data_IF_055301498429
#
_entry.id   IF_055301498429
#
_cell.length_a   1.000
_cell.length_b   1.000
_cell.length_c   1.000
_cell.angle_alpha   90.00
_cell.angle_beta   90.00
_cell.angle_gamma   90.00
#
_symmetry.space_group_name_H-M   'P 1'
#
loop_
_entity.id
_entity.type
_entity.pdbx_description
1 polymer ?
#
# COMPACT_ATOMS: atom_id res chain seq x y z
N UNK A 1 -23.59 5.43 -2.89
CA UNK A 1 -22.94 4.46 -3.89
C UNK A 1 -21.53 3.93 -3.40
N UNK A 2 -20.53 3.60 -4.16
CA UNK A 2 -19.54 3.59 -3.77
C UNK A 2 -18.77 4.92 -3.78
N UNK A 3 -17.69 4.97 -2.87
CA UNK A 3 -17.35 6.35 -2.88
C UNK A 3 -16.25 6.77 -3.67
N UNK A 4 -16.46 8.23 -4.11
CA UNK A 4 -15.72 8.37 -5.52
C UNK A 4 -13.85 8.79 -4.69
N UNK A 5 -13.15 8.68 -5.58
CA UNK A 5 -11.65 8.18 -5.54
C UNK A 5 -10.70 9.78 -5.59
N UNK A 6 -9.74 10.10 -4.75
CA UNK A 6 -8.99 10.91 -4.86
C UNK A 6 -7.67 10.70 -5.00
N UNK A 7 -6.78 10.75 -6.44
CA UNK A 7 -5.98 9.49 -6.45
C UNK A 7 -4.83 10.50 -7.19
N UNK A 8 -3.47 10.65 -6.83
CA UNK A 8 -2.35 11.77 -6.52
C UNK A 8 -1.62 11.04 -7.79
N UNK A 9 -1.32 11.84 -9.07
CA UNK A 9 -0.76 11.12 -10.30
C UNK A 9 0.88 11.26 -10.12
N UNK A 10 2.02 10.65 -10.67
CA UNK A 10 3.05 10.84 -10.84
C UNK A 10 3.49 10.25 -11.72
N UNK A 11 4.30 11.26 -12.65
CA UNK A 11 4.97 10.93 -14.04
C UNK A 11 6.46 10.58 -13.28
N UNK A 12 7.07 9.42 -13.65
CA UNK A 12 8.60 8.85 -12.95
C UNK A 12 9.73 9.30 -14.12
N UNK A 13 9.13 9.31 -15.51
CA UNK A 13 10.34 9.66 -16.61
C UNK A 13 11.09 11.15 -16.19
N UNK A 14 12.68 10.40 -16.23
CA UNK A 14 13.26 11.14 -15.73
C UNK A 14 13.16 12.03 -14.18
N UNK A 15 13.16 11.66 -13.15
CA UNK A 15 12.27 11.75 -11.94
C UNK A 15 13.35 10.81 -11.56
N UNK A 16 13.96 11.53 -9.87
CA UNK A 16 14.78 11.26 -9.05
C UNK A 16 13.92 10.20 -7.64
N UNK A 17 13.99 8.81 -8.19
CA UNK A 17 13.34 7.38 -7.61
C UNK A 17 13.48 7.87 -5.99
N UNK A 18 14.10 8.28 -5.22
CA UNK A 18 13.81 8.83 -3.85
C UNK A 18 12.55 9.92 -3.97
N UNK A 19 12.42 11.04 -4.68
CA UNK A 19 11.48 11.97 -5.00
C UNK A 19 9.94 11.83 -4.73
N UNK A 20 9.79 10.64 -5.87
CA UNK A 20 9.14 9.62 -6.10
C UNK A 20 8.00 8.66 -5.09
N UNK A 21 9.37 8.01 -3.77
CA UNK A 21 8.95 7.16 -2.69
C UNK A 21 8.68 8.25 -1.61
N UNK A 22 9.20 9.20 -1.80
CA UNK A 22 8.99 10.09 -0.67
C UNK A 22 7.63 10.76 -0.79
N UNK A 23 7.36 11.45 -1.96
CA UNK A 23 5.78 11.72 -2.29
C UNK A 23 4.47 10.53 -2.38
N UNK A 24 5.20 9.68 -2.58
CA UNK A 24 3.76 8.38 -2.87
C UNK A 24 3.92 8.21 -1.14
N UNK A 25 4.39 8.14 -0.22
CA UNK A 25 4.39 8.06 1.30
C UNK A 25 3.33 8.77 1.76
N UNK A 26 4.11 10.45 1.64
CA UNK A 26 3.31 11.15 1.83
C UNK A 26 1.72 11.59 1.84
N UNK A 27 1.40 11.46 0.28
CA UNK A 27 0.17 11.40 -0.16
C UNK A 27 -0.67 10.11 0.84
N UNK A 28 0.30 8.96 0.69
CA UNK A 28 -1.03 7.96 1.37
C UNK A 28 -0.94 7.97 2.68
N UNK A 29 -0.31 8.58 3.14
CA UNK A 29 -0.50 8.77 4.80
C UNK A 29 -1.07 10.60 5.25
N UNK A 30 -1.79 11.16 3.88
CA UNK A 30 -2.19 12.51 4.47
C UNK A 30 -3.63 12.08 3.08
N UNK A 31 -4.12 10.97 2.95
CA UNK A 31 -5.59 11.28 2.94
C UNK A 31 -5.80 10.48 1.17
N UNK A 32 -5.02 10.03 0.42
CA UNK A 32 -5.16 9.46 -1.02
C UNK A 32 -5.64 8.27 -0.68
N UNK A 33 -6.70 8.71 -1.68
CA UNK A 33 -7.37 6.60 -2.17
C UNK A 33 -6.14 5.60 -2.51
N UNK A 34 -5.71 6.17 -3.54
CA UNK A 34 -4.87 5.34 -4.53
C UNK A 34 -3.92 6.24 -5.10
N UNK A 35 -2.63 5.71 -5.74
CA UNK A 35 -1.48 6.22 -6.28
C UNK A 35 -1.65 6.00 -7.69
N UNK A 36 -1.22 6.64 -8.63
CA UNK A 36 -1.19 6.70 -9.94
C UNK A 36 0.23 6.99 -10.19
N UNK A 37 1.05 5.92 -10.59
CA UNK A 37 2.48 6.10 -10.78
C UNK A 37 2.99 5.63 -12.06
N UNK A 38 3.04 6.44 -13.42
CA UNK A 38 3.64 5.88 -14.40
C UNK A 38 4.89 6.72 -15.67
N UNK A 39 5.26 5.75 -16.18
CA UNK A 39 6.10 5.74 -17.22
C UNK A 39 5.75 5.33 -18.31
N UNK A 40 5.65 6.06 -19.82
CA UNK A 40 5.24 5.31 -20.59
C UNK A 40 6.67 5.06 -21.90
N UNK A 41 7.76 5.34 -20.99
CA UNK A 41 9.04 5.30 -21.98
C UNK A 41 9.25 3.24 -22.75
N UNK A 42 9.92 3.68 -23.66
CA UNK A 42 9.65 2.73 -24.76
C UNK A 42 11.39 1.69 -24.32
N UNK A 43 12.04 2.07 -24.00
CA UNK A 43 12.99 1.26 -23.32
C UNK A 43 13.23 0.47 -22.64
N UNK A 44 14.00 -0.75 -22.43
CA UNK A 44 13.93 -1.25 -21.78
C UNK A 44 14.22 -0.77 -20.30
N UNK A 45 15.20 0.24 -19.85
CA UNK A 45 16.00 0.31 -18.62
C UNK A 45 14.97 1.30 -17.83
N UNK A 46 13.99 2.32 -18.47
CA UNK A 46 13.14 3.15 -17.59
C UNK A 46 11.95 2.29 -17.39
N UNK A 47 11.36 1.19 -18.67
CA UNK A 47 10.77 0.13 -17.79
C UNK A 47 11.53 -0.55 -16.40
N UNK A 48 12.46 -1.00 -16.36
CA UNK A 48 12.79 -2.06 -15.21
C UNK A 48 12.86 -1.28 -14.04
N UNK A 49 13.15 0.16 -14.30
CA UNK A 49 13.29 1.10 -13.19
C UNK A 49 12.07 1.29 -12.81
N UNK A 50 11.19 1.55 -13.60
CA UNK A 50 9.63 1.79 -13.12
C UNK A 50 8.98 0.33 -12.24
N UNK A 51 9.30 -0.71 -12.54
CA UNK A 51 9.25 -2.14 -12.29
C UNK A 51 9.81 -2.24 -10.35
N UNK A 52 11.35 -1.60 -10.56
CA UNK A 52 11.99 -1.32 -9.33
C UNK A 52 11.24 -0.74 -8.30
N UNK A 53 10.91 0.67 -8.49
CA UNK A 53 10.19 1.53 -7.76
C UNK A 53 8.80 1.19 -7.36
N UNK A 54 8.06 0.21 -8.10
CA UNK A 54 6.03 -0.17 -8.02
C UNK A 54 6.70 -1.38 -6.93
N UNK A 55 8.19 -2.15 -6.93
CA UNK A 55 8.56 -3.08 -5.78
C UNK A 55 8.72 -2.42 -4.96
N UNK A 56 9.50 -1.81 -4.65
CA UNK A 56 9.58 -0.73 -3.63
C UNK A 56 8.64 -0.36 -2.72
N UNK A 57 7.56 0.43 -3.74
CA UNK A 57 6.23 1.28 -3.36
C UNK A 57 5.46 0.20 -2.56
N UNK A 58 5.31 -1.18 -3.05
CA UNK A 58 4.47 -2.18 -2.39
C UNK A 58 4.70 -2.45 -1.27
N UNK A 59 5.90 -2.29 -0.79
CA UNK A 59 6.77 -2.57 0.32
C UNK A 59 6.57 -1.06 1.63
N UNK A 60 6.48 0.25 0.90
CA UNK A 60 6.68 1.23 1.39
C UNK A 60 5.11 2.06 1.77
N UNK A 61 4.31 1.79 0.97
CA UNK A 61 2.81 2.36 1.17
C UNK A 61 1.71 1.21 1.04
N UNK A 62 0.71 1.74 1.85
CA UNK A 62 -0.45 0.76 2.31
C UNK A 62 -1.81 1.02 1.92
N UNK A 63 -1.65 2.09 0.55
CA UNK A 63 -3.07 2.61 -0.30
C UNK A 63 -2.74 2.05 -1.62
N UNK A 64 -3.56 1.03 -2.38
CA UNK A 64 -3.68 0.31 -3.60
C UNK A 64 -3.08 1.35 -4.48
N UNK A 65 -2.28 0.92 -5.60
CA UNK A 65 -1.48 1.74 -6.79
C UNK A 65 -1.64 1.40 -8.21
N UNK A 66 -2.08 1.96 -8.88
CA UNK A 66 -1.97 1.72 -10.49
C UNK A 66 -0.52 2.30 -10.96
N UNK A 67 -0.07 1.17 -12.23
CA UNK A 67 0.79 1.16 -12.89
C UNK A 67 1.03 1.94 -14.26
N UNK A 68 0.99 2.56 -14.80
CA UNK A 68 0.86 3.00 -16.17
C UNK A 68 2.61 2.65 -16.86
N UNK A 69 2.24 1.69 -17.73
CA UNK A 69 3.15 1.33 -18.67
C UNK A 69 3.27 1.44 -20.06
N UNK A 70 4.23 1.18 -20.72
CA UNK A 70 4.35 0.50 -22.10
C UNK A 70 4.11 -0.18 -22.48
N UNK A 71 3.20 -0.95 -23.04
CA UNK A 71 2.88 -2.54 -22.93
C UNK A 71 2.70 -2.99 -24.22
N UNK A 72 4.13 -3.83 -25.08
CA UNK A 72 4.24 -4.50 -26.45
C UNK A 72 3.39 -5.81 -26.28
N UNK A 73 3.91 -6.33 -24.79
CA UNK A 73 3.66 -7.85 -24.92
C UNK A 73 2.67 -7.92 -23.54
N UNK A 74 1.87 -9.49 -23.68
CA UNK A 74 0.81 -9.56 -21.88
C UNK A 74 2.66 -9.74 -21.17
N UNK A 75 3.44 -10.22 -21.31
CA UNK A 75 4.45 -10.52 -19.96
C UNK A 75 5.15 -9.10 -19.61
N UNK A 76 4.65 -7.96 -19.95
CA UNK A 76 5.00 -6.47 -19.41
C UNK A 76 3.79 -6.26 -18.32
N UNK A 77 2.52 -6.64 -18.98
CA UNK A 77 1.22 -6.42 -18.18
C UNK A 77 1.66 -7.41 -16.41
N UNK A 78 1.62 -8.66 -16.99
CA UNK A 78 2.39 -9.50 -15.49
C UNK A 78 3.44 -9.19 -14.83
N UNK A 79 4.52 -9.26 -15.43
CA UNK A 79 5.74 -8.32 -14.63
C UNK A 79 5.23 -7.02 -13.83
N UNK A 80 4.43 -5.89 -14.55
CA UNK A 80 3.90 -5.30 -13.85
C UNK A 80 3.19 -5.33 -12.71
N UNK A 81 1.82 -6.39 -12.97
CA UNK A 81 1.10 -7.10 -12.00
C UNK A 81 1.87 -7.75 -10.88
N UNK A 82 3.04 -8.37 -10.86
CA UNK A 82 3.52 -9.12 -9.79
C UNK A 82 4.52 -7.69 -8.88
N UNK A 83 4.20 -6.48 -9.52
CA UNK A 83 5.32 -5.69 -8.44
C UNK A 83 3.95 -5.46 -7.40
N UNK A 84 3.27 -5.60 -7.25
CA UNK A 84 2.18 -5.64 -6.04
C UNK A 84 1.18 -4.41 -6.67
N UNK A 85 0.90 -3.90 -8.02
CA UNK A 85 0.01 -2.96 -8.67
C UNK A 85 -1.13 -3.45 -8.42
N UNK A 86 -2.07 -2.70 -8.01
CA UNK A 86 -3.72 -3.10 -7.50
C UNK A 86 -4.57 -3.08 -9.34
N UNK A 87 -3.97 -1.92 -9.95
CA UNK A 87 -3.96 -2.11 -11.49
C UNK A 87 -3.08 -1.92 -12.38
N UNK A 88 -2.75 -1.87 -13.79
CA UNK A 88 -2.40 -1.85 -14.67
C UNK A 88 -2.83 -0.65 -15.24
N UNK A 89 -2.05 0.54 -15.76
CA UNK A 89 -2.76 1.60 -16.89
C UNK A 89 -2.52 1.40 -18.03
N UNK A 90 -2.67 1.42 -19.30
CA UNK A 90 -2.38 1.01 -20.80
C UNK A 90 -2.89 1.58 -21.21
N UNK A 91 -1.94 2.91 -21.79
CA UNK A 91 -1.97 3.97 -23.11
C UNK A 91 -3.04 3.60 -24.29
N UNK A 92 -3.90 3.92 -24.48
CA UNK A 92 -4.45 3.41 -26.15
C UNK A 92 -3.56 4.13 -26.84
N UNK A 93 -2.53 5.20 -27.10
CA UNK A 93 -2.09 5.06 -28.14
C UNK A 93 -0.42 4.33 -28.29
N UNK A 94 -0.48 3.71 -27.28
CA UNK A 94 0.37 2.27 -26.83
C UNK A 94 0.16 1.23 -27.28
N UNK A 95 -1.21 0.78 -27.39
CA UNK A 95 -1.86 -0.61 -28.14
C UNK A 95 -1.95 -0.96 -29.31
N UNK A 96 -0.89 -1.47 -29.79
CA UNK A 96 -0.67 -2.41 -30.80
C UNK A 96 -1.81 -3.36 -31.13
N UNK A 97 -1.82 -3.80 -30.10
CA UNK A 97 -2.73 -5.11 -30.35
C UNK A 97 -3.41 -5.61 -29.15
N UNK A 98 -4.89 -5.27 -29.40
CA UNK A 98 -5.88 -5.73 -28.56
C UNK A 98 -5.73 -7.04 -27.75
N UNK A 99 -5.46 -8.02 -28.80
CA UNK A 99 -5.56 -9.90 -27.58
C UNK A 99 -4.62 -9.51 -26.72
N UNK A 100 -3.61 -8.63 -26.12
CA UNK A 100 -2.94 -8.60 -25.33
C UNK A 100 -4.02 -8.08 -23.85
N UNK A 101 -4.51 -7.00 -24.15
CA UNK A 101 -5.78 -6.40 -23.32
C UNK A 101 -6.51 -7.40 -22.40
N UNK A 102 -7.06 -8.43 -23.62
CA UNK A 102 -8.21 -9.46 -23.22
C UNK A 102 -6.87 -10.66 -22.84
N UNK A 103 -5.92 -10.69 -22.83
CA UNK A 103 -5.14 -12.07 -22.47
C UNK A 103 -5.02 -11.31 -21.03
N UNK A 104 -4.84 -10.01 -20.66
CA UNK A 104 -4.53 -9.21 -19.39
C UNK A 104 -5.65 -9.48 -18.61
N UNK A 105 -7.05 -9.23 -18.76
CA UNK A 105 -8.62 -9.25 -18.68
C UNK A 105 -8.74 -10.76 -17.97
N UNK A 106 -8.59 -11.66 -18.87
CA UNK A 106 -8.68 -12.79 -18.53
C UNK A 106 -8.04 -14.05 -17.20
N UNK A 107 -6.51 -13.05 -17.46
CA UNK A 107 -5.42 -13.73 -16.94
C UNK A 107 -5.54 -12.82 -15.02
N UNK A 108 -5.94 -11.82 -15.16
CA UNK A 108 -6.01 -11.08 -13.85
C UNK A 108 -7.28 -10.31 -13.00
N UNK A 109 -7.89 -10.47 -13.93
CA UNK A 109 -9.36 -10.40 -13.41
C UNK A 109 -9.79 -8.47 -14.45
N UNK A 110 -10.72 -8.57 -14.83
CA UNK A 110 -11.63 -7.49 -15.78
C UNK A 110 -11.08 -6.21 -14.87
N UNK A 111 -11.52 -6.30 -13.57
CA UNK A 111 -11.33 -4.78 -12.83
C UNK A 111 -9.43 -4.44 -12.48
N UNK A 112 -9.04 -5.27 -13.35
CA UNK A 112 -7.25 -4.92 -12.98
C UNK A 112 -6.63 -4.11 -13.84
N UNK A 113 -7.35 -4.47 -15.10
CA UNK A 113 -6.67 -3.04 -16.71
C UNK A 113 -7.71 -1.96 -16.34
N UNK A 114 -6.75 -0.77 -16.80
CA UNK A 114 -7.70 0.50 -17.19
C UNK A 114 -7.15 1.12 -18.65
N UNK A 115 -7.72 1.37 -19.14
CA UNK A 115 -7.15 2.24 -20.51
C UNK A 115 -6.94 3.67 -20.15
N UNK A 116 -5.99 4.21 -20.26
CA UNK A 116 -6.06 5.60 -20.69
C UNK A 116 -6.15 5.97 -22.34
N UNK A 117 -7.37 6.71 -22.39
CA UNK A 117 -7.96 7.35 -23.52
C UNK A 117 -7.26 8.63 -23.76
N UNK A 118 -6.26 9.17 -24.51
CA UNK A 118 -5.73 10.60 -24.39
C UNK A 118 -6.19 11.45 -25.61
N UNK A 119 -7.20 11.40 -25.85
CA UNK A 119 -7.68 12.27 -26.74
C UNK A 119 -9.69 12.01 -26.99
N UNK A 120 -10.36 12.85 -26.47
CA UNK A 120 -11.77 12.95 -26.85
C UNK A 120 -12.20 12.46 -27.94
N UNK A 121 -11.82 12.79 -29.30
CA UNK A 121 -12.29 11.97 -30.65
C UNK A 121 -11.95 10.60 -30.59
N UNK A 122 -11.53 9.77 -29.87
CA UNK A 122 -11.05 8.30 -29.46
C UNK A 122 -12.07 8.03 -28.41
N UNK A 123 -12.28 8.71 -27.51
CA UNK A 123 -13.41 8.73 -26.98
C UNK A 123 -15.02 8.87 -27.61
N UNK A 124 -15.43 9.14 -27.99
CA UNK A 124 -16.50 9.64 -29.21
C UNK A 124 -16.37 8.78 -30.28
N UNK A 125 -15.16 7.86 -30.77
CA UNK A 125 -15.43 7.10 -31.96
C UNK A 125 -16.84 6.33 -31.49
N UNK A 126 -17.50 5.61 -32.57
CA UNK A 126 -18.26 4.29 -32.31
C UNK A 126 -18.36 2.96 -32.43
N UNK A 127 -18.96 2.87 -31.28
CA UNK A 127 -18.44 1.34 -31.16
C UNK A 127 -17.10 1.00 -30.47
N UNK A 128 -16.31 2.19 -30.09
CA UNK A 128 -14.54 2.01 -29.22
C UNK A 128 -14.70 1.50 -27.95
N UNK A 129 -15.79 1.76 -27.09
CA UNK A 129 -16.40 1.43 -25.96
C UNK A 129 -17.14 0.18 -25.40
N UNK A 130 -17.93 -0.54 -26.47
CA UNK A 130 -18.05 -1.78 -26.83
C UNK A 130 -17.33 -3.11 -26.91
N UNK A 131 -16.15 -2.43 -27.98
CA UNK A 131 -14.46 -3.16 -28.33
C UNK A 131 -13.98 -3.33 -26.56
N UNK A 132 -13.47 -2.09 -25.43
CA UNK A 132 -13.31 -2.29 -24.95
C UNK A 132 -13.67 -2.71 -23.90
N UNK A 133 -15.10 -3.20 -24.11
CA UNK A 133 -16.09 -4.14 -23.12
C UNK A 133 -15.83 -5.18 -23.63
N UNK A 134 -15.36 -5.63 -24.48
CA UNK A 134 -15.70 -7.17 -25.23
C UNK A 134 -14.05 -7.36 -24.80
N UNK A 135 -13.10 -7.04 -24.66
CA UNK A 135 -11.71 -7.21 -24.29
C UNK A 135 -11.92 -6.84 -22.53
N UNK A 136 -12.82 -7.35 -22.25
CA UNK A 136 -12.88 -7.46 -20.62
C UNK A 136 -12.28 -6.29 -19.80
N UNK A 137 -12.29 -4.95 -20.24
CA UNK A 137 -12.16 -3.72 -19.98
C UNK A 137 -13.36 -3.14 -18.56
N UNK A 138 -13.30 -2.90 -17.31
CA UNK A 138 -14.04 -2.24 -16.81
C UNK A 138 -14.44 -1.00 -15.94
N UNK A 139 -13.08 -0.46 -16.24
CA UNK A 139 -12.65 1.11 -16.43
C UNK A 139 -12.05 1.73 -17.43
N UNK A 140 -12.36 3.19 -17.51
CA UNK A 140 -11.44 3.83 -18.12
C UNK A 140 -11.11 5.12 -17.74
N UNK A 141 -9.41 5.85 -18.21
CA UNK A 141 -9.12 6.86 -17.85
C UNK A 141 -9.16 8.38 -18.97
N UNK A 142 -9.93 9.21 -18.64
CA UNK A 142 -9.92 10.01 -19.85
C UNK A 142 -8.88 11.08 -19.50
N UNK A 143 -8.21 11.70 -20.19
CA UNK A 143 -6.94 13.13 -19.95
C UNK A 143 -7.10 14.17 -20.92
N UNK A 144 -6.61 15.32 -20.40
CA UNK A 144 -6.45 16.02 -21.04
C UNK A 144 -8.12 17.10 -21.39
N UNK A 145 -9.23 17.03 -20.49
CA UNK A 145 -10.54 17.32 -20.84
C UNK A 145 -10.79 19.00 -20.72
N UNK A 146 -11.79 19.06 -21.52
CA UNK A 146 -12.10 20.80 -21.23
C UNK A 146 -13.64 20.51 -20.71
N UNK A 147 -14.05 20.41 -19.62
CA UNK A 147 -15.23 20.04 -19.03
C UNK A 147 -16.39 20.71 -19.67
N UNK A 148 -17.30 20.80 -20.33
CA UNK A 148 -18.48 21.09 -20.91
C UNK A 148 -19.72 20.54 -20.76
N UNK A 149 -21.02 21.06 -20.61
CA UNK A 149 -21.83 20.15 -20.58
C UNK A 149 -22.46 18.94 -21.30
N UNK A 150 -21.99 18.96 -22.28
CA UNK A 150 -21.25 18.13 -23.92
C UNK A 150 -21.33 16.86 -23.46
N UNK A 151 -20.09 17.51 -23.19
CA UNK A 151 -18.64 15.91 -22.30
C UNK A 151 -19.25 15.86 -20.84
N UNK A 152 -19.84 16.27 -20.42
CA UNK A 152 -20.24 15.61 -18.56
C UNK A 152 -21.90 14.73 -18.78
N UNK A 153 -22.51 15.39 -19.77
CA UNK A 153 -23.39 14.01 -20.13
C UNK A 153 -23.04 13.04 -21.36
N UNK A 154 -22.25 13.07 -22.01
CA UNK A 154 -21.70 12.23 -22.70
C UNK A 154 -20.92 11.25 -21.79
N UNK A 155 -20.09 11.76 -20.69
CA UNK A 155 -19.29 10.84 -19.29
C UNK A 155 -20.17 10.12 -18.95
N UNK A 156 -21.49 10.97 -18.52
CA UNK A 156 -22.70 10.63 -17.50
C UNK A 156 -23.32 9.17 -18.23
N UNK A 157 -23.43 8.79 -19.72
CA UNK A 157 -23.96 8.14 -20.71
C UNK A 157 -23.00 7.03 -21.08
N UNK A 158 -21.77 7.04 -20.81
CA UNK A 158 -20.60 5.51 -20.60
C UNK A 158 -20.83 5.00 -19.94
N UNK A 159 -21.12 3.51 -20.87
CA UNK A 159 -21.34 2.21 -20.56
C UNK A 159 -20.61 1.75 -19.20
N UNK A 160 -18.95 2.00 -19.75
CA UNK A 160 -17.74 2.11 -17.92
C UNK A 160 -17.54 3.23 -17.59
N UNK A 161 -17.33 2.63 -16.42
CA UNK A 161 -17.29 3.59 -14.95
C UNK A 161 -15.78 4.95 -15.72
N UNK A 162 -15.69 5.98 -15.33
CA UNK A 162 -14.38 6.66 -15.83
C UNK A 162 -13.65 7.56 -14.93
N UNK A 163 -12.19 7.45 -14.85
CA UNK A 163 -11.61 7.75 -14.27
C UNK A 163 -11.30 9.15 -14.81
N UNK A 164 -11.01 10.60 -14.12
CA UNK A 164 -10.68 11.45 -14.88
C UNK A 164 -9.41 11.72 -14.57
N UNK A 165 -8.47 12.28 -15.68
CA UNK A 165 -7.00 12.62 -14.99
C UNK A 165 -6.84 14.39 -15.74
N UNK A 166 -6.55 15.16 -14.45
CA UNK A 166 -6.71 16.54 -14.51
C UNK A 166 -5.79 17.44 -13.79
N UNK A 167 -5.02 18.62 -14.26
CA UNK A 167 -4.08 19.57 -13.23
C UNK A 167 -5.16 20.29 -12.66
N UNK A 168 -6.35 20.19 -12.65
CA UNK A 168 -7.57 21.43 -12.30
C UNK A 168 -6.74 22.91 -11.59
N UNK A 169 -6.19 22.86 -13.81
CA UNK A 169 -5.77 24.23 -14.04
C UNK A 169 -7.37 25.19 -14.75
N UNK A 170 -7.81 24.21 -14.92
CA UNK A 170 -9.03 24.99 -15.73
C UNK A 170 -10.42 24.37 -15.38
N UNK A 171 -10.04 23.36 -14.36
CA UNK A 171 -11.73 22.54 -14.22
C UNK A 171 -11.24 22.64 -12.80
N UNK A 172 -13.02 22.96 -12.09
CA UNK A 172 -12.94 22.67 -10.26
C UNK A 172 -13.10 21.09 -10.35
N UNK A 173 -12.76 20.36 -9.36
CA UNK A 173 -13.00 18.60 -8.80
C UNK A 173 -14.00 18.45 -8.46
N UNK A 174 -14.80 19.40 -7.82
CA UNK A 174 -15.71 18.90 -7.70
C UNK A 174 -16.94 18.66 -9.33
N UNK A 175 -16.61 19.98 -10.12
CA UNK A 175 -17.51 19.46 -11.15
C UNK A 175 -17.73 18.61 -11.84
N UNK A 176 -15.77 18.08 -11.66
CA UNK A 176 -15.59 16.42 -12.90
C UNK A 176 -16.20 15.70 -11.81
N UNK A 177 -16.61 15.50 -10.26
CA UNK A 177 -16.93 14.32 -9.83
C UNK A 177 -18.36 14.45 -9.02
N UNK A 178 -18.98 15.23 -9.92
CA UNK A 178 -20.51 15.46 -9.95
C UNK A 178 -21.31 14.93 -10.88
N UNK A 179 -20.01 13.77 -11.91
CA UNK A 179 -21.02 13.16 -12.73
C UNK A 179 -21.07 11.78 -12.23
N UNK A 180 -22.11 11.26 -12.32
CA UNK A 180 -22.57 9.86 -11.67
C UNK A 180 -21.31 9.17 -12.08
N UNK A 181 -21.49 8.69 -13.31
CA UNK A 181 -20.28 7.76 -14.19
C UNK A 181 -18.71 8.15 -13.45
N UNK A 182 -18.07 9.10 -13.30
CA UNK A 182 -17.00 9.24 -12.72
C UNK A 182 -16.84 8.70 -11.51
N UNK A 183 -16.04 7.97 -10.98
CA UNK A 183 -15.64 7.32 -9.77
C UNK A 183 -14.59 8.18 -9.11
N UNK A 184 -13.56 8.44 -10.22
CA UNK A 184 -12.47 8.73 -9.69
C UNK A 184 -11.77 10.11 -10.40
N UNK A 185 -10.81 11.04 -9.50
CA UNK A 185 -10.33 12.12 -10.17
C UNK A 185 -8.52 11.69 -9.88
N UNK A 186 -7.89 12.21 -10.60
CA UNK A 186 -6.77 11.62 -10.98
C UNK A 186 -5.66 13.34 -10.76
N UNK A 187 -4.94 13.67 -10.33
CA UNK A 187 -4.42 15.11 -10.77
C UNK A 187 -2.87 15.11 -10.19
N UNK A 188 -2.00 16.17 -10.22
CA UNK A 188 -0.87 16.64 -9.63
C UNK A 188 -1.20 17.53 -8.88
N UNK A 189 -1.94 17.95 -8.85
CA UNK A 189 -2.56 19.40 -7.94
C UNK A 189 -2.16 19.84 -6.62
N UNK A 190 -2.44 18.55 -6.38
CA UNK A 190 -2.38 18.14 -4.89
C UNK A 190 -0.50 17.67 -4.24
N UNK A 191 -0.03 17.89 -5.01
CA UNK A 191 1.77 18.52 -4.63
C UNK A 191 1.40 19.37 -3.31
N UNK A 192 1.90 19.51 -2.09
CA UNK A 192 2.29 19.79 -1.04
C UNK A 192 0.68 20.36 -0.23
N UNK A 193 -0.54 19.50 -0.78
CA UNK A 193 -2.12 19.53 -0.19
C UNK A 193 -2.19 18.46 0.60
N UNK A 194 -2.76 18.92 1.57
CA UNK A 194 -3.85 17.86 2.87
C UNK A 194 -5.04 17.20 1.83
N UNK A 195 -5.02 16.17 1.44
CA UNK A 195 -5.40 15.74 0.87
C UNK A 195 -7.45 15.38 1.59
N UNK A 196 -6.91 15.03 2.77
CA UNK A 196 -8.19 15.13 3.82
C UNK A 196 -9.14 16.36 3.66
N UNK A 197 -8.44 17.54 3.51
CA UNK A 197 -8.99 18.65 3.18
C UNK A 197 -9.72 18.80 2.01
N UNK A 198 -9.55 18.31 1.07
CA UNK A 198 -10.17 18.20 0.24
C UNK A 198 -11.39 17.44 -0.70
N UNK A 199 -11.36 16.10 0.46
CA UNK A 199 -12.22 15.32 0.84
C UNK A 199 -13.29 15.76 1.94
N UNK A 200 -13.01 16.38 2.55
CA UNK A 200 -14.03 17.14 2.99
C UNK A 200 -14.73 18.55 2.43
N UNK A 201 -13.87 19.03 2.27
CA UNK A 201 -14.50 20.13 0.68
C UNK A 201 -15.48 19.47 -0.17
N UNK A 202 -15.26 18.29 -1.07
CA UNK A 202 -16.26 17.54 -1.89
C UNK A 202 -17.43 16.92 -0.97
N UNK A 203 -17.05 16.55 0.13
CA UNK A 203 -18.19 16.27 1.25
C UNK A 203 -18.99 17.42 1.76
N UNK A 204 -18.77 18.15 1.59
CA UNK A 204 -19.77 19.54 2.12
C UNK A 204 -20.54 20.13 0.79
N UNK A 205 -19.99 19.46 -0.41
CA UNK A 205 -20.80 19.89 -1.55
C UNK A 205 -21.74 18.50 -2.36
N UNK A 206 -21.82 17.53 -0.76
CA UNK A 206 -22.58 16.43 -1.40
C UNK A 206 -21.73 15.54 -2.20
N UNK A 207 -20.56 15.27 -2.23
CA UNK A 207 -19.79 14.49 -3.16
C UNK A 207 -19.07 12.90 -2.11
N UNK A 208 -20.12 12.21 -2.36
CA UNK A 208 -19.75 10.82 -1.75
C UNK A 208 -17.89 10.67 -1.79
N UNK A 209 -17.31 10.77 -0.71
CA UNK A 209 -15.60 10.44 -1.08
C UNK A 209 -15.27 9.94 0.25
N UNK A 210 -14.43 8.86 0.04
CA UNK A 210 -13.83 8.50 1.42
C UNK A 210 -13.20 9.61 2.84
N UNK A 211 -14.27 9.77 3.86
CA UNK A 211 -13.48 10.01 4.89
C UNK A 211 -13.51 9.58 5.94
N UNK A 212 -12.67 9.95 7.22
CA UNK A 212 -13.04 8.74 8.15
C UNK A 212 -14.08 9.82 9.02
N UNK A 213 -15.01 8.86 9.58
CA UNK A 213 -16.41 8.74 10.19
C UNK A 213 -16.38 8.43 11.75
N UNK A 214 -16.68 8.76 12.73
CA UNK A 214 -17.16 8.25 13.95
C UNK A 214 -18.52 7.51 14.29
N UNK A 215 -18.72 6.21 13.83
CA UNK A 215 -19.90 5.13 14.04
C UNK A 215 -20.66 5.89 15.87
N UNK A 216 -19.55 6.38 16.65
CA UNK A 216 -20.12 7.03 18.08
C UNK A 216 -20.27 8.48 18.27
N UNK A 217 -21.25 8.74 19.06
CA UNK A 217 -20.86 10.39 19.35
C UNK A 217 -19.54 10.74 20.48
N UNK A 218 -18.39 11.16 20.46
CA UNK A 218 -17.76 11.52 21.85
C UNK A 218 -18.49 11.64 23.12
N UNK A 219 -19.77 11.34 22.83
CA UNK A 219 -20.06 11.57 24.74
C UNK A 219 -20.76 10.57 25.03
N UNK A 220 -20.52 9.31 24.20
CA UNK A 220 -20.77 7.84 24.71
C UNK A 220 -19.50 7.36 24.85
N UNK A 221 -18.26 8.29 25.34
CA UNK A 221 -17.35 7.62 25.80
C UNK A 221 -17.49 8.05 27.33
N UNK A 222 -16.67 7.20 27.88
CA UNK A 222 -16.33 7.05 29.34
C UNK A 222 -14.89 7.65 29.75
N UNK A 223 -14.75 9.03 30.38
CA UNK A 223 -13.54 9.91 30.27
C UNK A 223 -13.58 9.77 31.91
N UNK A 224 -12.22 10.01 32.50
CA UNK A 224 -11.57 10.21 33.87
C UNK A 224 -12.13 11.23 33.77
N UNK A 225 -11.87 11.49 34.99
CA UNK A 225 -11.81 12.92 35.98
C UNK A 225 -11.42 13.81 35.70
N UNK A 226 -10.27 13.93 34.73
CA UNK A 226 -10.12 15.08 34.19
C UNK A 226 -10.51 15.64 32.59
N UNK A 227 -12.18 14.74 32.53
CA UNK A 227 -12.58 14.40 30.96
C UNK A 227 -11.80 14.24 29.70
N UNK A 228 -11.08 13.61 30.01
CA UNK A 228 -9.95 12.81 29.03
C UNK A 228 -10.29 10.79 28.86
N UNK A 229 -10.11 10.67 27.51
CA UNK A 229 -9.98 9.38 27.39
C UNK A 229 -8.47 8.91 26.97
N UNK A 230 -8.18 7.74 28.18
CA UNK A 230 -6.51 7.18 27.17
C UNK A 230 -6.71 7.29 26.24
N UNK A 231 -5.50 7.19 25.75
CA UNK A 231 -5.39 6.34 24.00
C UNK A 231 -4.20 5.60 23.91
N UNK A 232 -4.14 4.43 23.56
CA UNK A 232 -2.66 3.40 23.34
C UNK A 232 -3.02 3.22 22.17
N UNK A 233 -1.46 4.06 21.55
CA UNK A 233 -1.03 3.76 19.94
C UNK A 233 -0.43 2.29 19.65
N UNK A 234 -0.28 2.07 18.70
CA UNK A 234 0.15 0.58 18.37
C UNK A 234 0.44 0.85 16.61
N UNK A 235 1.24 0.63 16.65
CA UNK A 235 1.84 0.14 15.37
C UNK A 235 0.43 -1.08 14.22
N UNK A 236 0.24 -0.40 13.17
CA UNK A 236 -0.55 -1.15 12.54
C UNK A 236 -0.57 -2.77 11.89
N UNK A 237 1.04 -2.44 11.74
CA UNK A 237 1.04 -4.22 10.77
C UNK A 237 1.84 -5.06 12.20
N UNK A 238 2.71 -3.91 13.18
CA UNK A 238 3.13 -5.07 13.80
C UNK A 238 2.77 -5.47 14.96
N UNK A 239 1.29 -4.55 15.48
CA UNK A 239 1.10 -4.92 16.89
C UNK A 239 2.00 -4.21 17.81
N UNK A 240 3.06 -3.68 17.74
CA UNK A 240 3.74 -3.85 18.88
C UNK A 240 2.70 -1.91 19.42
N UNK A 241 2.70 -2.29 20.46
CA UNK A 241 2.31 -1.36 21.47
C UNK A 241 2.88 0.00 21.35
N UNK A 242 3.73 1.40 20.93
CA UNK A 242 4.38 2.51 20.55
C UNK A 242 4.12 3.92 21.74
N UNK A 243 2.75 3.70 22.40
CA UNK A 243 2.27 4.75 23.34
C UNK A 243 1.41 4.73 23.80
N UNK A 244 1.09 5.45 25.28
CA UNK A 244 -0.04 5.88 26.20
C UNK A 244 -0.08 7.30 25.77
N UNK A 245 -1.27 8.11 25.35
CA UNK A 245 -1.40 9.54 25.39
C UNK A 245 -3.21 9.64 25.89
N UNK A 246 -3.82 10.84 25.88
CA UNK A 246 -5.08 11.08 26.24
C UNK A 246 -5.71 11.98 25.65
N UNK A 247 -6.90 12.14 25.15
CA UNK A 247 -7.50 12.75 23.89
C UNK A 247 -8.69 13.73 25.11
N UNK A 248 -8.89 14.73 24.57
CA UNK A 248 -10.03 15.13 24.71
C UNK A 248 -11.16 15.33 23.52
N UNK A 249 -12.14 15.84 24.02
CA UNK A 249 -13.07 15.85 22.40
C UNK A 249 -12.36 16.97 21.40
N UNK A 250 -12.20 17.84 21.55
CA UNK A 250 -11.42 18.42 20.22
C UNK A 250 -9.82 17.67 19.94
N UNK A 251 -9.40 16.68 20.51
CA UNK A 251 -8.26 16.14 19.75
C UNK A 251 -8.65 14.91 19.19
N UNK A 252 -9.97 14.28 19.92
CA UNK A 252 -10.34 13.35 19.06
C UNK A 252 -11.35 13.73 17.67
N UNK A 253 -11.91 14.79 17.43
CA UNK A 253 -12.46 15.44 16.14
C UNK A 253 -11.43 15.47 15.48
N UNK A 254 -10.10 16.13 16.16
CA UNK A 254 -9.54 16.59 14.83
C UNK A 254 -8.74 15.84 14.23
N UNK A 255 -8.42 14.28 15.14
CA UNK A 255 -8.25 13.08 14.87
C UNK A 255 -8.58 12.30 13.74
N UNK A 256 -9.77 12.15 13.99
CA UNK A 256 -11.20 12.01 12.97
C UNK A 256 -11.15 12.52 11.79
N UNK A 257 -11.10 14.10 12.03
CA UNK A 257 -10.97 14.78 10.97
C UNK A 257 -9.69 14.91 9.75
N UNK A 258 -8.45 14.77 10.64
CA UNK A 258 -7.64 14.90 9.62
C UNK A 258 -6.33 13.18 9.37
N UNK A 259 -6.91 12.83 10.30
CA UNK A 259 -6.37 11.26 10.04
C UNK A 259 -4.73 10.91 10.69
N UNK A 260 -4.32 12.53 11.97
CA UNK A 260 -3.30 12.57 11.90
C UNK A 260 -3.85 12.20 13.30
N UNK A 261 -2.82 11.65 14.55
CA UNK A 261 -3.03 11.53 16.02
C UNK A 261 -2.79 12.92 16.85
N UNK A 262 -4.08 13.15 16.57
CA UNK A 262 -3.99 14.62 17.82
C UNK A 262 -4.18 13.81 19.45
N UNK A 263 -3.37 14.71 20.16
CA UNK A 263 -3.54 14.10 21.84
C UNK A 263 -3.56 15.77 22.63
N UNK A 264 -4.12 15.25 23.74
CA UNK A 264 -4.26 16.45 24.79
C UNK A 264 -3.32 16.16 25.74
N UNK A 265 -2.09 17.32 26.16
CA UNK A 265 -1.31 17.38 26.65
C UNK A 265 -1.71 17.60 28.24
N UNK A 266 -1.72 16.87 29.27
CA UNK A 266 -2.16 16.90 30.50
C UNK A 266 -1.05 18.06 31.26
N UNK A 267 0.25 18.18 31.20
CA UNK A 267 0.95 19.03 31.22
C UNK A 267 1.31 20.64 30.29
N UNK A 268 0.65 20.52 29.61
CA UNK A 268 0.78 22.07 29.03
C UNK A 268 -0.55 22.69 28.68
N UNK A 269 -1.76 21.44 28.98
CA UNK A 269 -3.17 21.92 28.38
C UNK A 269 -3.57 22.46 26.96
N UNK A 270 -2.96 21.66 26.28
CA UNK A 270 -3.23 22.39 24.91
C UNK A 270 -2.85 20.77 24.44
N UNK A 271 -3.58 20.94 23.10
CA UNK A 271 -4.17 20.20 21.53
C UNK A 271 -2.21 20.08 20.80
N UNK A 272 -1.53 19.04 20.72
CA UNK A 272 -0.55 18.28 20.37
C UNK A 272 -0.83 17.23 19.33
N UNK A 273 -0.62 17.81 17.87
CA UNK A 273 -0.62 16.59 17.20
C UNK A 273 0.71 16.08 16.55
N UNK A 274 0.75 15.22 16.64
CA UNK A 274 2.31 14.19 16.77
C UNK A 274 2.82 14.43 15.56
N UNK A 275 3.68 14.85 15.98
CA UNK A 275 5.08 15.26 15.02
C UNK A 275 5.12 16.22 14.90
N UNK A 276 4.34 17.36 14.97
CA UNK A 276 4.63 18.81 14.00
C UNK A 276 5.64 19.30 14.86
N UNK A 277 6.31 19.35 15.71
CA UNK A 277 7.78 19.27 16.23
C UNK A 277 8.96 18.28 15.85
N UNK A 278 8.87 17.05 15.85
CA UNK A 278 9.81 16.79 15.98
C UNK A 278 10.06 15.56 14.25
N UNK A 279 8.98 16.03 13.54
CA UNK A 279 8.81 15.63 12.08
C UNK A 279 8.40 14.10 12.65
N UNK A 280 8.01 13.12 13.65
CA UNK A 280 7.88 11.60 13.87
C UNK A 280 6.09 11.87 13.85
N UNK A 281 5.39 11.39 12.79
CA UNK A 281 4.06 11.26 12.53
C UNK A 281 3.48 10.16 13.51
N UNK A 282 2.13 10.21 13.44
CA UNK A 282 1.41 8.93 14.03
C UNK A 282 -0.22 9.99 12.70
N UNK A 283 0.06 8.34 11.59
CA UNK A 283 -1.05 8.52 11.07
C UNK A 283 -2.49 7.35 10.95
N UNK A 284 -3.50 7.71 11.68
CA UNK A 284 -4.47 7.06 11.73
C UNK A 284 -5.06 6.35 11.46
N UNK A 285 -4.89 4.51 11.25
CA UNK A 285 -5.55 3.41 10.00
C UNK A 285 -7.14 3.37 10.84
N UNK A 286 -7.05 3.03 12.06
CA UNK A 286 -8.66 2.87 12.96
C UNK A 286 -8.67 3.30 14.13
N UNK A 287 -9.59 3.45 15.07
CA UNK A 287 -9.82 3.54 16.66
C UNK A 287 -10.71 2.77 16.71
N UNK A 288 -10.53 1.77 17.57
CA UNK A 288 -11.16 0.59 18.32
C UNK A 288 -11.31 0.93 20.06
N UNK A 289 -12.48 0.91 20.35
CA UNK A 289 -12.94 1.01 21.32
C UNK A 289 -13.01 -0.27 22.50
N UNK A 290 -12.31 -0.04 23.77
CA UNK A 290 -12.66 -1.28 24.89
C UNK A 290 -13.91 -1.76 25.20
N UNK A 291 -14.41 -2.48 25.44
CA UNK A 291 -15.90 -3.29 26.10
C UNK A 291 -16.78 -2.11 27.28
N UNK A 292 -15.77 -1.37 27.70
CA UNK A 292 -16.33 -0.82 28.96
C UNK A 292 -16.83 0.82 28.63
N UNK A 293 -16.25 1.10 27.25
CA UNK A 293 -15.95 2.60 26.51
C UNK A 293 -14.99 3.30 27.47
N UNK A 294 -13.97 3.30 27.91
CA UNK A 294 -13.41 3.91 28.67
C UNK A 294 -11.54 4.45 28.22
N UNK A 295 -11.02 3.18 27.14
CA UNK A 295 -10.29 3.25 26.36
C UNK A 295 -10.01 3.22 24.91
N UNK A 296 -9.53 4.14 24.51
CA UNK A 296 -9.37 3.90 22.79
C UNK A 296 -7.82 3.15 22.32
N UNK A 297 -7.93 2.40 21.86
CA UNK A 297 -7.01 1.74 20.90
C UNK A 297 -6.77 2.45 19.54
N UNK A 298 -5.87 2.71 19.35
CA UNK A 298 -5.53 3.57 18.02
C UNK A 298 -4.34 2.95 17.27
N UNK A 299 -4.84 2.15 16.16
CA UNK A 299 -3.88 1.57 15.12
C UNK A 299 -3.74 2.59 14.23
N UNK A 300 -2.03 2.74 14.15
CA UNK A 300 -1.19 3.93 13.54
C UNK A 300 -0.42 3.26 12.60
N UNK A 301 -0.32 4.01 11.15
CA UNK A 301 1.37 4.05 10.79
C UNK A 301 2.57 5.41 11.16
N UNK A 302 3.08 4.35 12.05
CA UNK A 302 4.48 5.69 12.86
C UNK A 302 5.13 5.96 11.35
N UNK A 303 5.48 7.23 11.69
CA UNK A 303 6.70 7.54 10.36
C UNK A 303 7.99 8.16 12.01
N UNK A 304 8.90 7.60 11.66
CA UNK A 304 9.92 7.93 12.71
C UNK A 304 9.83 7.49 13.99
N UNK A 305 10.50 7.96 14.90
CA UNK A 305 9.95 8.12 16.65
C UNK A 305 9.18 7.58 17.53
N UNK A 306 8.41 7.04 17.69
CA UNK A 306 7.38 7.06 19.01
C UNK A 306 7.38 8.24 19.87
N UNK A 307 8.89 7.70 20.43
CA UNK A 307 8.98 8.45 21.80
C UNK A 307 10.48 9.13 21.32
N UNK A 308 10.35 10.13 22.46
CA UNK A 308 11.23 11.66 22.34
C UNK A 308 12.72 10.81 22.65
N UNK A 309 12.85 9.92 22.87
CA UNK A 309 14.10 9.80 23.12
C UNK A 309 14.95 9.08 22.14
N UNK A 310 14.27 9.09 20.81
CA UNK A 310 14.45 8.42 19.55
C UNK A 310 13.80 7.06 19.41
N UNK A 311 13.77 6.06 20.78
CA UNK A 311 12.93 4.78 20.31
C UNK A 311 12.15 4.67 20.15
N UNK A 312 11.76 3.69 19.09
CA UNK A 312 10.67 2.89 18.35
C UNK A 312 9.15 3.26 19.15
N UNK A 313 9.23 2.30 20.34
CA UNK A 313 8.67 2.27 21.26
C UNK A 313 8.47 2.76 22.89
N UNK A 314 7.48 3.77 23.21
CA UNK A 314 7.98 4.20 25.16
C UNK A 314 8.09 2.71 25.89
N UNK A 315 7.62 1.75 25.63
CA UNK A 315 7.89 0.57 26.53
C UNK A 315 9.06 -0.23 26.42
N UNK A 316 10.32 0.26 26.13
CA UNK A 316 11.51 -0.22 25.90
C UNK A 316 12.42 -0.54 26.74
N UNK A 317 11.99 -0.09 27.68
CA UNK A 317 12.46 -0.61 29.35
C UNK A 317 11.81 -1.86 29.89
N UNK A 318 12.64 -3.09 30.34
CA UNK A 318 12.05 -3.95 30.72
C UNK A 318 12.26 -3.94 32.47
N UNK A 319 11.46 -4.32 32.90
CA UNK A 319 10.68 -3.94 34.35
C UNK A 319 11.15 -5.71 35.04
N UNK A 320 10.48 -6.48 34.64
CA UNK A 320 10.35 -7.83 34.98
C UNK A 320 10.41 -9.17 33.96
N UNK A 321 11.13 -9.94 33.50
CA UNK A 321 10.61 -10.85 32.68
C UNK A 321 10.85 -12.60 33.20
N UNK A 322 10.03 -13.50 33.14
CA UNK A 322 9.68 -14.61 33.49
C UNK A 322 10.50 -14.90 32.47
N UNK A 323 11.64 -16.22 32.66
CA UNK A 323 11.99 -16.99 31.31
C UNK A 323 10.43 -18.10 30.60
N UNK A 324 9.87 -17.85 29.59
CA UNK A 324 8.73 -18.83 29.31
C UNK A 324 9.44 -18.76 27.58
N UNK A 325 8.82 -19.87 27.37
CA UNK A 325 8.54 -20.12 25.49
C UNK A 325 8.05 -19.38 24.58
N UNK A 326 8.48 -18.32 23.84
CA UNK A 326 8.08 -17.14 23.35
C UNK A 326 8.20 -17.55 21.64
N UNK A 327 8.25 -18.73 21.45
CA UNK A 327 8.00 -19.27 20.00
C UNK A 327 6.71 -19.05 19.70
N UNK A 328 6.63 -18.19 18.91
CA UNK A 328 5.10 -17.98 18.25
C UNK A 328 5.33 -18.77 16.42
N UNK A 329 4.64 -19.22 16.45
CA UNK A 329 4.54 -20.21 15.12
C UNK A 329 4.47 -19.35 13.88
N UNK A 330 3.39 -18.37 14.37
CA UNK A 330 3.15 -16.81 12.97
C UNK A 330 4.58 -15.82 12.61
N UNK A 331 5.46 -15.97 13.47
CA UNK A 331 6.64 -15.34 13.79
C UNK A 331 8.31 -15.66 13.42
N UNK A 332 8.33 -17.28 13.45
CA UNK A 332 9.08 -18.31 13.64
C UNK A 332 10.08 -17.69 12.51
N UNK A 333 9.13 -17.53 11.54
CA UNK A 333 9.89 -18.36 10.06
C UNK A 333 10.41 -16.51 9.38
N UNK A 334 9.98 -15.49 10.12
CA UNK A 334 10.53 -13.79 10.02
C UNK A 334 11.29 -13.80 10.85
N UNK A 335 11.66 -14.44 12.55
CA UNK A 335 12.58 -14.28 13.08
C UNK A 335 13.99 -14.54 12.47
N UNK A 336 13.61 -16.28 11.74
CA UNK A 336 14.97 -17.09 11.20
C UNK A 336 15.86 -15.91 10.17
N UNK A 337 14.62 -15.41 9.17
CA UNK A 337 14.97 -14.75 8.34
C UNK A 337 15.73 -13.82 8.40
N UNK A 338 15.95 -12.64 9.34
CA UNK A 338 16.21 -11.30 10.41
C UNK A 338 17.44 -12.07 10.73
N UNK A 339 17.83 -13.29 11.36
CA UNK A 339 18.83 -13.37 11.60
C UNK A 339 19.76 -13.88 10.55
N UNK A 340 19.33 -14.59 9.27
CA UNK A 340 20.16 -14.93 8.11
C UNK A 340 20.63 -13.91 7.23
N UNK A 341 19.85 -12.59 7.20
CA UNK A 341 20.12 -11.35 7.06
C UNK A 341 20.79 -10.79 7.47
N UNK A 342 20.57 -10.07 9.10
CA UNK A 342 21.94 -10.26 9.96
C UNK A 342 23.38 -10.80 9.84
N UNK A 343 23.14 -11.90 9.45
CA UNK A 343 24.61 -12.86 9.50
C UNK A 343 24.85 -12.24 8.06
N UNK A 344 24.48 -12.20 7.18
CA UNK A 344 24.74 -11.80 5.67
C UNK A 344 25.29 -10.16 5.56
N UNK A 345 25.28 -9.23 6.48
CA UNK A 345 24.97 -8.01 6.55
C UNK A 345 26.79 -7.71 7.55
N UNK A 346 26.39 -8.61 8.78
CA UNK A 346 27.28 -8.59 9.93
C UNK A 346 27.87 -10.45 9.81
N UNK A 347 28.54 -10.24 9.16
CA UNK A 347 29.40 -11.78 9.06
C UNK A 347 29.89 -11.96 10.75
N UNK A 348 29.67 -13.47 10.77
CA UNK A 348 30.45 -13.82 12.29
C UNK A 348 31.44 -15.07 11.92
N UNK A 349 32.38 -15.14 12.49
CA UNK A 349 33.32 -16.48 12.27
C UNK A 349 32.67 -17.70 12.89
N UNK A 350 32.59 -18.74 11.68
CA UNK A 350 32.14 -20.25 12.09
C UNK A 350 30.60 -20.30 12.11
N UNK A 351 30.18 -19.37 11.74
CA UNK A 351 28.55 -19.27 10.96
C UNK A 351 28.29 -20.26 9.68
N UNK A 352 27.41 -21.45 10.33
CA UNK A 352 26.67 -22.19 9.23
C UNK A 352 26.26 -21.44 8.14
N UNK A 353 25.20 -20.24 8.54
CA UNK A 353 24.40 -19.48 7.45
C UNK A 353 25.88 -18.43 6.46
N UNK A 354 26.99 -17.71 7.17
CA UNK A 354 28.50 -17.49 6.07
C UNK A 354 28.90 -18.56 5.62
N UNK A 355 29.08 -19.68 6.10
CA UNK A 355 30.23 -21.01 4.69
C UNK A 355 29.07 -20.78 3.53
N UNK A 356 27.70 -20.90 4.13
CA UNK A 356 26.64 -20.91 2.69
C UNK A 356 27.10 -19.77 1.69
N UNK A 357 27.03 -18.63 2.18
CA UNK A 357 27.00 -17.09 1.26
C UNK A 357 28.45 -17.23 0.86
N UNK A 358 29.44 -17.83 0.99
CA UNK A 358 30.88 -17.61 1.36
C UNK A 358 31.56 -18.77 0.12
N UNK A 359 30.47 -19.87 -0.16
CA UNK A 359 30.23 -20.65 -1.14
C UNK A 359 29.61 -20.10 -2.39
N UNK A 360 28.57 -19.40 -1.85
CA UNK A 360 28.63 -18.92 -3.15
C UNK A 360 26.91 -19.50 -3.50
N UNK A 361 26.07 -19.14 -4.49
CA UNK A 361 24.47 -20.01 -5.47
C UNK A 361 24.83 -20.82 -5.47
N UNK A 362 25.08 -21.64 -6.01
CA UNK A 362 25.79 -23.35 -6.31
C UNK A 362 25.91 -24.08 -5.09
N UNK A 363 25.97 -23.38 -3.77
CA UNK A 363 26.22 -24.28 -2.72
C UNK A 363 24.94 -24.25 -2.13
N UNK A 364 24.54 -23.57 -2.37
CA UNK A 364 22.69 -22.84 -1.38
C UNK A 364 21.53 -23.81 -2.62
N UNK A 365 22.10 -23.63 -3.63
CA UNK A 365 21.39 -24.60 -4.90
C UNK A 365 21.35 -26.15 -4.63
N UNK A 366 22.66 -26.41 -4.18
CA UNK A 366 22.65 -27.68 -4.31
C UNK A 366 21.84 -28.39 -2.89
N UNK A 367 21.99 -27.57 -1.52
CA UNK A 367 21.51 -27.48 -0.35
C UNK A 367 19.84 -28.16 -0.91
N UNK A 368 19.28 -26.77 -1.37
CA UNK A 368 17.66 -26.68 -1.51
C UNK A 368 17.66 -28.16 -1.82
N UNK A 369 18.34 -28.73 -3.55
CA UNK A 369 17.89 -29.78 -3.75
C UNK A 369 18.28 -31.16 -3.25
N UNK A 370 18.97 -30.99 -2.12
CA UNK A 370 19.53 -32.10 -1.59
C UNK A 370 18.17 -32.31 -0.28
N UNK A 371 17.76 -31.45 0.40
CA UNK A 371 16.68 -31.46 1.43
C UNK A 371 15.22 -31.05 0.62
N UNK A 372 15.02 -31.10 -0.95
CA UNK A 372 13.68 -31.13 -1.01
C UNK A 372 13.63 -32.87 -1.42
N UNK A 373 14.81 -33.47 -1.95
CA UNK A 373 15.06 -34.44 -2.16
C UNK A 373 14.67 -35.57 -1.38
N UNK A 374 15.02 -35.53 -0.01
CA UNK A 374 15.28 -35.82 0.80
C UNK A 374 13.44 -35.82 1.95
N UNK A 375 13.13 -34.31 1.95
CA UNK A 375 11.78 -34.51 2.08
C UNK A 375 10.40 -35.43 1.36
N UNK A 376 11.11 -35.85 -0.10
CA UNK A 376 10.29 -36.80 -0.78
C UNK A 376 10.71 -38.28 -0.17
N UNK A 377 11.79 -38.58 0.55
CA UNK A 377 11.93 -39.82 0.92
C UNK A 377 12.08 -40.09 2.38
N UNK A 378 11.71 -39.11 3.32
CA UNK A 378 11.43 -38.97 4.48
C UNK A 378 9.36 -39.09 4.38
N UNK A 379 8.70 -38.46 3.93
CA UNK A 379 7.31 -38.14 3.37
C UNK A 379 6.76 -39.86 3.19
N UNK A 380 7.40 -40.55 2.64
CA UNK A 380 7.11 -42.29 2.48
C UNK A 380 7.38 -42.92 3.48
N UNK A 381 7.78 -42.75 4.48
CA UNK A 381 8.61 -43.66 5.78
C UNK A 381 7.28 -42.96 6.97
N UNK A 382 7.08 -44.33 7.72
CA UNK A 382 5.97 -44.22 8.82
C UNK A 382 6.09 -43.35 9.59
N UNK A 383 7.24 -42.88 10.14
CA UNK A 383 7.32 -41.77 11.23
C UNK A 383 7.73 -40.48 10.51
N UNK A 384 7.10 -39.40 11.12
CA UNK A 384 7.34 -38.06 10.62
C UNK A 384 8.15 -36.95 11.36
N UNK A 385 9.25 -37.53 12.38
CA UNK A 385 10.07 -37.35 13.23
C UNK A 385 10.86 -36.78 12.05
N UNK A 386 11.64 -37.37 11.47
CA UNK A 386 12.00 -37.53 10.03
C UNK A 386 11.80 -36.01 8.92
N UNK A 387 10.67 -36.22 8.60
CA UNK A 387 10.05 -35.65 7.54
C UNK A 387 10.47 -34.07 8.33
N UNK A 388 9.85 -33.84 8.91
CA UNK A 388 9.68 -32.50 10.17
C UNK A 388 11.30 -31.93 9.89
N UNK A 389 11.91 -32.63 10.23
CA UNK A 389 13.63 -32.34 9.94
C UNK A 389 13.68 -31.58 8.81
N UNK A 390 13.15 -32.63 7.62
CA UNK A 390 13.96 -32.23 6.35
C UNK A 390 12.98 -31.09 5.48
N UNK A 391 11.66 -31.25 6.51
CA UNK A 391 11.02 -29.64 5.78
C UNK A 391 11.92 -28.42 6.43
N UNK A 392 12.37 -28.67 7.76
CA UNK A 392 12.57 -27.81 8.45
C UNK A 392 14.11 -27.05 7.99
N UNK A 393 14.81 -27.82 7.68
CA UNK A 393 16.08 -27.59 6.80
C UNK A 393 15.79 -27.26 5.40
N UNK A 394 14.94 -27.79 4.35
CA UNK A 394 14.80 -27.21 3.31
C UNK A 394 14.29 -25.73 3.30
N UNK A 395 13.16 -25.53 4.43
CA UNK A 395 12.88 -24.14 4.22
C UNK A 395 14.03 -22.91 5.18
N UNK A 396 14.87 -23.45 5.74
CA UNK A 396 16.45 -22.86 5.68
C UNK A 396 17.13 -22.46 5.06
N UNK A 397 17.06 -23.72 4.08
CA UNK A 397 17.78 -22.89 2.81
C UNK A 397 17.41 -22.22 1.87
N UNK A 398 16.33 -22.49 2.19
CA UNK A 398 15.20 -21.78 1.19
C UNK A 398 15.29 -19.97 1.17
N UNK A 399 15.07 -19.71 2.69
CA UNK A 399 15.70 -18.63 3.12
C UNK A 399 16.74 -18.22 3.21
N UNK A 400 17.97 -19.25 3.11
CA UNK A 400 19.52 -18.43 2.71
C UNK A 400 19.14 -17.99 1.03
N UNK A 401 18.82 -18.88 0.64
CA UNK A 401 18.27 -18.98 -0.94
C UNK A 401 17.73 -17.67 -1.34
N UNK A 402 16.38 -16.84 -0.79
CA UNK A 402 15.24 -15.84 -1.16
C UNK A 402 16.60 -14.68 -0.50
N UNK A 403 17.54 -14.71 0.43
CA UNK A 403 18.11 -13.87 1.17
C UNK A 403 19.39 -13.05 -0.31
N UNK A 404 19.93 -14.80 -0.64
CA UNK A 404 20.79 -14.31 -2.09
C UNK A 404 20.50 -13.94 -2.86
N UNK A 405 19.52 -13.90 -3.36
CA UNK A 405 18.24 -13.53 -4.62
C UNK A 405 17.62 -12.01 -4.52
N UNK A 406 17.57 -11.89 -3.17
CA UNK A 406 17.21 -10.58 -2.70
C UNK A 406 15.79 -10.61 -2.49
N UNK A 407 14.77 -11.65 -2.12
CA UNK A 407 13.84 -11.56 -1.85
C UNK A 407 13.30 -11.99 -0.61
N UNK A 408 12.17 -11.50 -0.05
CA UNK A 408 11.42 -11.62 1.59
C UNK A 408 10.62 -12.43 1.44
N UNK A 409 9.72 -12.70 3.03
CA UNK A 409 8.89 -13.13 2.81
C UNK A 409 7.35 -12.71 2.27
N UNK A 410 7.25 -11.44 2.30
CA UNK A 410 6.48 -10.52 2.17
C UNK A 410 6.13 -10.90 0.41
N UNK A 411 7.13 -10.74 -0.72
CA UNK A 411 7.61 -11.33 -1.77
C UNK A 411 6.89 -12.66 -2.10
N UNK A 412 7.14 -13.95 -0.95
CA UNK A 412 6.34 -14.70 -1.24
C UNK A 412 5.39 -15.00 -0.81
N UNK A 413 4.72 -14.42 -0.26
CA UNK A 413 2.88 -14.38 0.84
C UNK A 413 2.79 -13.70 0.13
N UNK A 414 3.20 -12.74 -1.01
CA UNK A 414 2.27 -12.08 -1.93
C UNK A 414 1.54 -12.85 -2.98
N UNK A 415 2.84 -13.11 -3.78
CA UNK A 415 2.55 -14.35 -4.98
C UNK A 415 1.55 -15.29 -4.21
N UNK A 416 1.72 -16.11 -3.32
CA UNK A 416 1.17 -17.24 -3.27
C UNK A 416 -0.54 -16.60 -3.04
N UNK A 417 -0.91 -15.57 -2.37
CA UNK A 417 -2.30 -14.83 -1.98
C UNK A 417 -2.91 -14.38 -3.44
N UNK A 418 -1.87 -14.00 -4.70
CA UNK A 418 -2.56 -14.14 -5.86
C UNK A 418 -2.79 -15.54 -6.65
N UNK A 419 -2.44 -16.25 -6.15
CA UNK A 419 -3.02 -18.13 -7.05
C UNK A 419 -4.28 -18.29 -6.08
N UNK A 420 -4.63 -18.20 -5.04
CA UNK A 420 -5.67 -18.29 -4.12
C UNK A 420 -7.15 -17.66 -4.47
#
# INVERSE_FOLDING_TARGET
MACKKVIPYMNIENEVVANVLTASEKYAAEGADELFIFDYSVDEYSKEELLRVAKTLAKTVDVPFILGLHVKRFEDVKKAMYTGASYVMLKHSCIEDYSVVKESTERFGKDKVIIEIDSIKQFREPGYIDKLIECGVSAIMLKHLTMNDELANEIANCSLPVMIRDSLTRNDIKDLMRVDQVFAVSTNYFENKDLMKVKYYLKEQNIEVNTFESTIAFSELKLNEDGLIPVIAQDYKTSEVLMLAYMNEEAFNQTVKTGRMTYYSRSRRELWCKGDTSGHYQYMKALDLDCDKDTILAKVRQVGAACHTGSRSCFYTEIVKREYDDTNPLTVFSQVYDVIMDRKLHPKEGSYTNYLFDKGIDKILKKCGEEATEIVIAAKNPDSEELKYEISDFLYHMMVLMAECGLDWNDVVKELAHRR
#
